data_IF_945249827307
#
_entry.id   IF_945249827307
#
_cell.length_a   1.000
_cell.length_b   1.000
_cell.length_c   1.000
_cell.angle_alpha   90.00
_cell.angle_beta   90.00
_cell.angle_gamma   90.00
#
_symmetry.space_group_name_H-M   'P 1'
#
loop_
_entity.id
_entity.type
_entity.pdbx_description
1 polymer ?
#
# COMPACT_ATOMS: atom_id res chain seq x y z
N UNK A 1 -20.45 -2.69 10.35
CA UNK A 1 -19.46 -2.31 9.00
C UNK A 1 -19.09 -1.17 8.53
N UNK A 2 -18.22 -0.81 7.85
CA UNK A 2 -17.79 0.94 7.64
C UNK A 2 -18.45 1.37 6.28
N UNK A 3 -18.60 2.57 6.11
CA UNK A 3 -18.77 3.31 4.49
C UNK A 3 -17.45 3.50 3.91
N UNK A 4 -15.96 2.97 4.23
CA UNK A 4 -15.02 3.32 3.88
C UNK A 4 -14.59 2.21 2.39
N UNK A 5 -14.06 2.53 1.46
CA UNK A 5 -14.20 2.21 0.52
C UNK A 5 -11.89 2.24 0.04
N UNK A 6 -11.59 2.75 1.00
CA UNK A 6 -9.99 2.85 0.59
C UNK A 6 -9.72 3.12 1.73
N UNK A 7 -7.83 2.59 1.92
CA UNK A 7 -7.34 2.59 2.55
C UNK A 7 -5.76 3.51 2.52
N UNK A 8 -5.84 4.47 3.48
CA UNK A 8 -4.57 5.56 3.29
C UNK A 8 -3.64 4.84 4.01
N UNK A 9 -2.36 4.51 3.57
CA UNK A 9 -1.46 4.14 4.41
C UNK A 9 -0.40 5.03 4.70
N UNK A 10 0.05 5.45 6.16
CA UNK A 10 1.16 6.62 6.58
C UNK A 10 2.24 5.87 6.65
N UNK A 11 3.14 6.71 6.60
CA UNK A 11 4.72 5.59 6.40
C UNK A 11 5.49 6.88 7.33
N UNK A 12 6.74 6.55 7.85
CA UNK A 12 7.57 7.52 8.33
C UNK A 12 8.39 8.28 7.17
N UNK A 13 8.73 9.61 7.59
CA UNK A 13 8.73 10.25 6.25
C UNK A 13 8.03 11.06 5.50
N UNK A 14 6.92 10.91 5.98
CA UNK A 14 5.35 11.59 5.51
C UNK A 14 4.87 10.38 3.86
N UNK A 15 5.46 9.68 3.57
CA UNK A 15 5.32 9.00 2.26
C UNK A 15 3.80 8.60 2.49
N UNK A 16 3.06 8.29 1.72
CA UNK A 16 1.20 8.10 1.61
C UNK A 16 1.43 7.50 0.17
N UNK A 17 0.43 6.38 0.13
CA UNK A 17 -0.50 5.47 -0.86
C UNK A 17 -1.57 5.27 0.00
N UNK A 18 -2.39 4.98 -1.31
CA UNK A 18 -4.05 4.52 -1.37
C UNK A 18 -4.11 3.31 -2.17
N UNK A 19 -5.28 2.16 -1.39
CA UNK A 19 -5.56 1.23 -2.00
C UNK A 19 -7.08 1.02 -1.67
N UNK A 20 -7.82 -0.05 -2.94
CA UNK A 20 -9.25 0.01 -2.48
C UNK A 20 -9.48 -1.05 -1.21
N UNK A 21 -9.96 -0.96 -0.19
CA UNK A 21 -10.45 -1.67 1.08
C UNK A 21 -11.14 -3.12 0.54
N UNK A 22 -11.23 -3.59 -0.49
CA UNK A 22 -11.19 -4.99 -0.88
C UNK A 22 -10.10 -5.54 -1.42
N UNK A 23 -8.74 -4.65 -1.54
CA UNK A 23 -7.34 -5.43 -1.68
C UNK A 23 -6.80 -5.43 -0.99
N UNK A 24 -7.32 -4.90 0.62
CA UNK A 24 -6.42 -5.00 1.98
C UNK A 24 -7.11 -5.96 2.47
N UNK A 25 -8.31 -6.77 2.57
CA UNK A 25 -9.24 -7.30 3.63
C UNK A 25 -9.40 -8.81 2.92
N UNK A 26 -10.22 -9.83 3.31
CA UNK A 26 -10.46 -11.17 2.50
C UNK A 26 -9.03 -11.69 2.68
N UNK A 27 -7.85 -11.89 3.75
CA UNK A 27 -6.50 -12.54 3.04
C UNK A 27 -5.38 -11.83 2.16
N UNK A 28 -6.07 -10.90 1.44
CA UNK A 28 -5.23 -10.24 0.26
C UNK A 28 -3.76 -9.50 0.42
N UNK A 29 -3.74 -8.89 1.91
CA UNK A 29 -2.66 -8.25 2.56
C UNK A 29 -2.49 -8.19 3.77
N UNK A 30 -1.22 -7.82 4.15
CA UNK A 30 -0.74 -8.03 5.77
C UNK A 30 0.15 -6.74 5.68
N UNK A 31 0.12 -6.70 6.58
CA UNK A 31 1.01 -5.66 7.99
C UNK A 31 2.32 -6.95 8.45
N UNK A 32 3.70 -6.65 7.58
CA UNK A 32 4.35 -7.75 7.41
C UNK A 32 5.50 -6.84 8.66
N UNK A 33 6.05 -7.67 9.87
CA UNK A 33 6.90 -7.21 10.64
C UNK A 33 8.04 -8.34 10.44
N UNK A 34 8.25 -9.30 10.13
CA UNK A 34 9.30 -10.40 10.07
C UNK A 34 8.73 -11.55 9.00
N UNK A 35 10.58 -11.63 8.39
CA UNK A 35 10.23 -12.93 7.71
C UNK A 35 11.87 -13.51 7.83
N UNK A 36 11.14 -14.69 7.44
CA UNK A 36 12.32 -16.09 8.23
C UNK A 36 12.51 -16.44 9.16
N UNK A 37 11.34 -16.58 10.10
CA UNK A 37 11.50 -16.30 11.63
C UNK A 37 12.11 -14.84 12.62
N UNK A 38 12.90 -13.93 11.43
CA UNK A 38 13.97 -12.83 12.93
C UNK A 38 12.43 -11.61 11.89
N UNK A 39 12.81 -10.10 12.68
CA UNK A 39 12.27 -9.35 12.79
C UNK A 39 12.64 -8.52 10.85
N UNK A 40 11.70 -8.10 10.47
CA UNK A 40 12.37 -7.45 8.96
C UNK A 40 13.57 -6.06 9.42
N UNK A 41 14.24 -6.14 8.34
CA UNK A 41 15.27 -5.68 8.09
C UNK A 41 14.86 -3.99 8.12
N UNK A 42 15.71 -2.95 8.22
CA UNK A 42 14.86 -1.35 8.27
C UNK A 42 15.02 -1.17 6.45
N UNK A 43 15.62 -1.76 5.42
CA UNK A 43 16.08 -1.98 4.04
C UNK A 43 14.47 -2.57 3.80
N UNK A 44 13.79 -3.81 4.24
CA UNK A 44 12.93 -4.10 3.51
C UNK A 44 11.71 -3.33 4.11
N UNK A 45 12.02 -2.47 5.12
CA UNK A 45 10.30 -2.02 5.65
C UNK A 45 10.72 -2.01 7.27
N UNK A 46 11.47 -2.83 7.72
CA UNK A 46 11.12 -2.75 9.51
C UNK A 46 10.95 -1.64 10.11
N UNK A 47 10.14 -1.61 10.97
CA UNK A 47 9.98 -2.91 11.81
C UNK A 47 8.44 -3.03 11.44
N UNK A 48 7.68 -2.27 10.39
CA UNK A 48 6.52 -3.01 9.90
C UNK A 48 6.42 -2.42 8.51
N UNK A 49 6.01 -2.85 7.33
CA UNK A 49 5.58 -2.98 5.99
C UNK A 49 3.90 -3.11 5.73
N UNK A 50 3.50 -2.49 4.99
CA UNK A 50 1.99 -3.37 4.14
C UNK A 50 2.61 -3.95 3.07
N UNK A 51 2.22 -5.39 2.96
CA UNK A 51 2.69 -6.11 1.63
C UNK A 51 0.92 -6.38 1.18
N UNK A 52 0.95 -5.67 -0.17
CA UNK A 52 -0.08 -6.52 -0.87
C UNK A 52 0.30 -6.89 -2.34
N UNK A 53 0.37 -8.31 -2.28
CA UNK A 53 0.98 -8.86 -3.72
C UNK A 53 0.72 -8.99 -4.77
N UNK A 54 -0.47 -8.51 -4.78
CA UNK A 54 -0.74 -8.75 -6.28
C UNK A 54 -1.29 -7.32 -7.35
N UNK A 55 -0.33 -6.22 -6.09
CA UNK A 55 -0.40 -4.73 -7.03
C UNK A 55 1.00 -4.74 -6.97
N UNK A 56 1.28 -3.52 -7.54
CA UNK A 56 2.94 -3.18 -7.83
C UNK A 56 3.40 -2.90 -6.34
N UNK A 57 4.71 -2.75 -6.16
CA UNK A 57 5.03 -2.27 -5.04
C UNK A 57 5.07 -1.34 -4.12
N UNK A 58 4.45 -0.28 -5.06
CA UNK A 58 4.13 1.41 -4.54
C UNK A 58 3.45 1.12 -3.51
N UNK A 59 2.56 0.44 -3.78
CA UNK A 59 0.77 0.46 -3.00
C UNK A 59 1.14 -0.89 -1.81
N UNK A 60 2.79 -1.30 -1.50
CA UNK A 60 2.79 -1.97 -0.53
C UNK A 60 4.13 -1.15 0.54
N UNK A 61 3.36 0.22 1.19
CA UNK A 61 4.58 0.83 1.75
C UNK A 61 5.31 0.27 2.60
N UNK A 62 6.43 0.90 2.76
CA UNK A 62 7.54 0.76 4.15
C UNK A 62 7.47 1.77 5.25
N UNK A 63 7.95 1.36 6.38
CA UNK A 63 7.75 2.03 7.48
C UNK A 63 6.59 2.43 8.00
N UNK A 64 5.56 1.47 7.76
CA UNK A 64 4.12 1.97 8.28
C UNK A 64 3.69 2.17 9.51
N UNK A 65 3.38 3.31 9.68
CA UNK A 65 2.82 4.00 11.10
C UNK A 65 0.89 4.50 11.68
N UNK A 66 0.71 4.07 10.26
CA UNK A 66 -1.45 3.90 10.49
C UNK A 66 -1.63 3.46 9.27
N UNK A 67 -2.91 3.53 9.42
CA UNK A 67 -3.83 3.34 8.35
C UNK A 67 -5.09 4.11 8.94
N UNK A 68 -6.01 4.61 7.73
CA UNK A 68 -7.16 5.95 7.40
C UNK A 68 -7.98 5.02 6.82
N UNK A 69 -9.26 4.56 7.13
CA UNK A 69 -10.08 4.33 6.38
C UNK A 69 -10.44 5.76 5.79
N UNK A 70 -10.95 5.07 4.52
CA UNK A 70 -11.69 6.78 3.82
C UNK A 70 -12.71 6.18 2.77
N UNK A 71 -13.19 7.17 2.33
CA UNK A 71 -14.63 7.04 1.56
C UNK A 71 -14.44 7.28 0.34
N UNK A 72 -12.75 8.05 0.52
CA UNK A 72 -12.30 8.60 -1.25
C UNK A 72 -11.15 7.96 -1.26
N UNK A 73 -11.10 8.01 -2.84
CA UNK A 73 -9.22 7.49 -3.36
C UNK A 73 -8.72 9.02 -3.28
N UNK A 74 -7.73 8.86 -2.38
CA UNK A 74 -6.35 10.26 -2.13
C UNK A 74 -5.33 9.30 -2.59
N UNK A 75 -4.86 9.60 -3.48
CA UNK A 75 -3.46 9.32 -4.54
C UNK A 75 -2.68 9.75 -3.63
N UNK A 76 -1.42 8.66 -3.81
CA UNK A 76 -0.07 9.20 -2.55
C UNK A 76 0.96 9.83 -3.21
N UNK A 77 2.15 9.38 -2.99
CA UNK A 77 3.23 9.93 -3.39
C UNK A 77 3.94 9.48 -5.24
N UNK A 78 3.27 8.05 -5.64
CA UNK A 78 3.99 7.83 -6.66
C UNK A 78 2.55 8.37 -7.62
N UNK A 79 1.51 8.19 -7.08
CA UNK A 79 0.29 8.38 -7.74
C UNK A 79 0.24 9.42 -8.28
N UNK A 80 0.33 10.39 -7.47
CA UNK A 80 0.80 12.36 -7.87
C UNK A 80 1.95 12.54 -8.33
N UNK A 81 3.17 11.52 -8.61
CA UNK A 81 4.31 11.70 -9.36
C UNK A 81 4.16 10.97 -10.63
N UNK A 82 3.20 10.83 -11.36
CA UNK A 82 2.70 10.05 -12.73
C UNK A 82 2.73 8.06 -12.23
N UNK A 83 2.73 8.04 -11.49
CA UNK A 83 2.51 6.14 -11.54
C UNK A 83 1.18 6.05 -11.22
N UNK A 84 0.85 5.01 -12.04
CA UNK A 84 -1.08 4.42 -12.35
C UNK A 84 -1.55 3.97 -10.55
N UNK A 85 -2.69 4.83 -10.72
CA UNK A 85 -3.50 4.73 -9.32
C UNK A 85 -3.60 3.23 -8.51
N UNK A 86 -4.18 2.86 -9.51
CA UNK A 86 -4.81 0.94 -9.03
C UNK A 86 -3.01 0.01 -9.04
N UNK A 87 -2.18 0.13 -9.93
CA UNK A 87 -1.07 -0.71 -10.18
C UNK A 87 -1.08 -2.09 -10.39
N UNK A 88 -2.18 -2.70 -11.07
CA UNK A 88 -2.14 -4.50 -11.57
C UNK A 88 -0.81 -4.45 -12.46
N UNK A 89 0.26 -5.40 -12.02
CA UNK A 89 1.25 -5.70 -12.82
C UNK A 89 0.86 -6.65 -13.94
N UNK A 90 -0.43 -7.39 -13.86
CA UNK A 90 -0.52 -8.01 -15.12
C UNK A 90 -1.53 -7.45 -16.46
N UNK A 91 -1.68 -6.35 -15.83
CA UNK A 91 -2.66 -5.26 -16.67
C UNK A 91 -1.29 -4.07 -17.46
N UNK A 92 -0.01 -4.49 -16.89
CA UNK A 92 1.19 -3.55 -17.29
C UNK A 92 0.62 -1.88 -16.77
N UNK A 93 -0.08 -1.60 -15.70
CA UNK A 93 -0.96 -0.46 -15.48
C UNK A 93 0.82 0.07 -14.50
N UNK A 94 1.71 0.79 -15.19
CA UNK A 94 2.75 1.78 -14.41
C UNK A 94 2.40 2.78 -14.75
N UNK A 95 1.56 3.72 -15.40
CA UNK A 95 1.79 4.96 -15.55
C UNK A 95 0.07 5.80 -15.83
N UNK A 96 -0.04 6.98 -15.50
CA UNK A 96 -1.40 7.28 -15.79
C UNK A 96 -1.55 7.07 -17.05
N UNK A 97 -2.95 6.97 -17.45
CA UNK A 97 -3.12 6.19 -18.99
C UNK A 97 -3.09 4.97 -19.78
N UNK A 98 -1.84 4.28 -18.70
CA UNK A 98 -2.48 2.55 -18.77
C UNK A 98 -3.63 1.87 -18.94
#
# INVERSE_FOLDING_TARGET
ETSAEYVIQFCDGGYTTNVPLEDVTGGKAWVAFAYGGEPLDPEHGGPARMLVPHLYFWKSAKWVRGLRLSSADEPGFWEVNGYHNYGDPWREQRYWGD
#
